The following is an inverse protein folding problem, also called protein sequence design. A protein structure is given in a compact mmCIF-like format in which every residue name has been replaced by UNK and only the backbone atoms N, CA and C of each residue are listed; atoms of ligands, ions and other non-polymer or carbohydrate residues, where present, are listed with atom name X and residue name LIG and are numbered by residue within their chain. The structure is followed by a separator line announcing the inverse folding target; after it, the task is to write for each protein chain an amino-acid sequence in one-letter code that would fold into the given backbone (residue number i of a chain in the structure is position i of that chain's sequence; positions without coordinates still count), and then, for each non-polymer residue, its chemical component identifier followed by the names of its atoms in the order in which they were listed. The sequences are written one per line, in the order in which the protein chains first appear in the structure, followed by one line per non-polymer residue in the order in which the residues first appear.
data_IF_589194593758
#
_entry.id   IF_589194593758
#
_cell.length_a   1.000
_cell.length_b   1.000
_cell.length_c   1.000
_cell.angle_alpha   90.00
_cell.angle_beta   90.00
_cell.angle_gamma   90.00
#
_symmetry.space_group_name_H-M   'P 1'
#
loop_
_entity.id
_entity.type
_entity.pdbx_description
1 polymer ?
#
# COMPACT_ATOMS: atom_id res chain seq x y z
N UNK A 1 -14.53 7.47 -35.17
CA UNK A 1 -14.40 7.85 -33.66
C UNK A 1 -13.68 6.98 -33.40
N UNK A 2 -12.87 5.65 -33.73
CA UNK A 2 -12.25 4.66 -33.25
C UNK A 2 -10.78 5.27 -33.59
N UNK A 3 -10.50 5.32 -34.88
CA UNK A 3 -9.41 5.59 -35.37
C UNK A 3 -8.68 6.86 -34.93
N UNK A 4 -9.28 8.14 -34.07
CA UNK A 4 -8.91 9.32 -33.44
C UNK A 4 -8.74 8.94 -32.13
N UNK A 5 -9.13 8.14 -31.79
CA UNK A 5 -9.00 7.22 -30.25
C UNK A 5 -6.87 6.49 -29.80
N UNK A 6 -7.51 5.47 -31.13
CA UNK A 6 -6.11 4.84 -31.33
C UNK A 6 -4.77 5.92 -31.50
N UNK A 7 -4.86 6.92 -32.15
CA UNK A 7 -3.98 7.82 -32.60
C UNK A 7 -3.32 8.59 -31.31
N UNK A 8 -4.63 8.86 -30.25
CA UNK A 8 -4.02 9.68 -28.92
C UNK A 8 -3.64 9.06 -28.43
N UNK A 9 -3.95 7.97 -28.06
CA UNK A 9 -3.47 6.62 -27.07
C UNK A 9 -2.51 6.45 -27.81
N UNK A 10 -1.47 6.19 -29.04
CA UNK A 10 -0.34 5.91 -29.58
C UNK A 10 0.39 7.03 -29.41
N UNK A 11 -0.51 8.33 -28.81
CA UNK A 11 0.74 10.03 -28.95
C UNK A 11 1.20 9.68 -27.39
N UNK A 12 0.37 9.26 -26.24
CA UNK A 12 0.37 9.18 -25.00
C UNK A 12 1.77 8.41 -24.64
N UNK A 13 1.28 7.15 -25.35
CA UNK A 13 2.28 5.87 -24.92
C UNK A 13 3.79 6.47 -25.42
N UNK A 14 3.67 7.20 -26.35
CA UNK A 14 4.92 7.74 -27.25
C UNK A 14 5.35 8.87 -25.91
N UNK A 15 4.73 9.48 -25.45
CA UNK A 15 4.95 10.41 -24.22
C UNK A 15 5.82 9.96 -23.15
N UNK A 16 4.80 8.49 -23.18
CA UNK A 16 5.11 7.68 -21.66
C UNK A 16 6.23 7.03 -22.15
N UNK A 17 7.09 6.72 -22.76
CA UNK A 17 8.38 6.46 -23.17
C UNK A 17 9.30 7.03 -23.23
N UNK A 18 9.14 8.59 -23.55
CA UNK A 18 10.14 9.20 -23.43
C UNK A 18 10.07 9.84 -22.28
N UNK A 19 9.11 9.97 -21.20
CA UNK A 19 9.29 10.31 -20.27
C UNK A 19 9.95 8.89 -18.98
N UNK A 20 9.97 7.95 -19.77
CA UNK A 20 10.86 6.99 -19.30
C UNK A 20 12.22 6.39 -19.35
N UNK A 21 12.24 6.88 -20.44
CA UNK A 21 13.31 6.96 -21.24
C UNK A 21 14.44 8.27 -20.87
N UNK A 22 13.68 9.39 -20.53
CA UNK A 22 14.03 10.69 -19.69
C UNK A 22 14.86 10.21 -18.38
N UNK A 23 14.09 9.71 -17.56
CA UNK A 23 14.11 9.55 -16.14
C UNK A 23 15.15 8.26 -16.00
N UNK A 24 15.49 7.50 -17.32
CA UNK A 24 16.15 6.11 -17.02
C UNK A 24 17.41 6.99 -17.37
N UNK A 25 17.67 8.06 -18.26
CA UNK A 25 18.80 8.80 -18.65
C UNK A 25 19.30 9.97 -17.76
N UNK A 26 18.36 10.36 -16.43
CA UNK A 26 18.90 11.01 -15.15
C UNK A 26 19.30 9.97 -14.43
N UNK A 27 18.46 8.66 -13.93
CA UNK A 27 19.52 7.66 -13.21
C UNK A 27 20.68 7.10 -13.58
N UNK A 28 21.17 7.21 -15.02
CA UNK A 28 22.33 6.59 -15.37
C UNK A 28 23.20 7.93 -15.59
N UNK A 29 23.06 9.06 -15.68
CA UNK A 29 23.90 10.15 -15.34
C UNK A 29 24.49 10.67 -13.93
N UNK A 30 23.48 10.15 -12.26
CA UNK A 30 23.73 10.22 -11.76
C UNK A 30 24.32 8.90 -11.13
N UNK A 31 24.63 7.99 -11.61
CA UNK A 31 25.34 6.81 -10.28
C UNK A 31 26.54 5.93 -12.02
N UNK A 32 26.96 7.27 -12.82
CA UNK A 32 28.65 6.50 -12.69
C UNK A 32 29.73 6.83 -12.07
N UNK A 33 29.15 6.39 -11.17
CA UNK A 33 30.79 6.16 -10.07
C UNK A 33 30.17 4.78 -9.26
N UNK A 34 30.68 3.79 -9.12
CA UNK A 34 31.32 2.38 -8.73
C UNK A 34 29.93 1.60 -7.90
N UNK A 35 29.42 1.02 -8.62
CA UNK A 35 28.58 -0.01 -8.12
C UNK A 35 28.49 -1.29 -9.27
N UNK A 36 29.77 -1.96 -8.43
CA UNK A 36 29.64 -3.70 -9.05
C UNK A 36 28.42 -4.16 -7.81
N UNK A 37 27.36 -4.57 -8.84
CA UNK A 37 25.99 -5.08 -8.59
C UNK A 37 26.75 -6.74 -8.37
N UNK A 38 26.79 -6.85 -7.18
CA UNK A 38 26.68 -8.27 -6.46
C UNK A 38 25.18 -8.76 -6.73
N UNK A 39 24.93 -9.32 -7.26
CA UNK A 39 23.82 -10.27 -6.73
C UNK A 39 23.03 -10.45 -5.28
N UNK A 40 22.34 -9.51 -4.80
CA UNK A 40 21.84 -9.88 -3.43
C UNK A 40 20.78 -10.63 -3.94
N UNK A 41 20.48 -12.19 -4.08
CA UNK A 41 19.70 -12.87 -3.64
C UNK A 41 19.32 -13.07 -2.47
N UNK A 42 18.05 -12.63 -2.35
CA UNK A 42 17.37 -12.92 -0.79
C UNK A 42 17.21 -14.82 -0.49
N UNK A 43 18.35 -14.91 0.17
CA UNK A 43 19.07 -16.30 0.90
C UNK A 43 17.64 -16.66 1.86
N UNK A 44 16.36 -17.14 1.52
CA UNK A 44 15.78 -17.73 2.24
C UNK A 44 16.58 -19.09 3.02
N UNK A 45 17.00 -19.16 4.26
CA UNK A 45 17.63 -20.45 4.69
C UNK A 45 16.85 -21.62 4.60
N UNK A 46 17.54 -22.58 3.98
CA UNK A 46 17.25 -24.14 3.68
C UNK A 46 17.77 -24.70 5.34
N UNK A 47 16.79 -25.04 6.29
CA UNK A 47 17.03 -25.80 7.12
C UNK A 47 16.88 -26.91 6.40
N UNK A 48 18.06 -27.74 5.89
CA UNK A 48 17.74 -29.31 5.68
C UNK A 48 17.42 -29.97 6.97
N UNK A 49 16.42 -30.76 6.27
CA UNK A 49 16.17 -31.85 7.18
C UNK A 49 16.21 -33.46 5.98
N UNK A 50 18.16 -33.61 6.41
CA UNK A 50 17.97 -35.18 6.00
C UNK A 50 17.72 -35.95 7.17
N UNK A 51 16.34 -36.40 6.78
CA UNK A 51 15.99 -37.74 7.23
C UNK A 51 15.62 -38.84 6.55
N UNK A 52 16.41 -40.34 6.52
CA UNK A 52 16.63 -41.57 6.43
C UNK A 52 14.87 -41.52 6.41
N UNK A 53 15.17 -43.08 5.80
CA UNK A 53 13.48 -44.00 5.23
C UNK A 53 13.59 -45.25 6.55
N UNK A 54 12.56 -44.72 7.14
CA UNK A 54 12.54 -45.82 8.04
C UNK A 54 10.60 -46.10 8.46
N UNK A 55 10.51 -46.93 7.46
CA UNK A 55 8.91 -48.07 7.23
C UNK A 55 9.02 -48.40 8.77
N UNK A 56 7.69 -47.77 9.26
CA UNK A 56 7.32 -48.42 10.60
C UNK A 56 5.72 -48.41 10.76
N UNK A 57 5.02 -49.11 10.63
CA UNK A 57 3.51 -49.36 10.69
C UNK A 57 3.13 -49.31 12.16
N UNK A 58 2.54 -48.61 12.91
CA UNK A 58 1.85 -48.75 14.38
C UNK A 58 0.64 -47.79 14.62
N UNK A 59 -0.24 -49.15 14.87
CA UNK A 59 -1.44 -48.47 14.79
C UNK A 59 -2.35 -47.73 16.21
N UNK A 60 -3.31 -47.69 15.32
CA UNK A 60 -4.61 -46.64 16.15
C UNK A 60 -5.01 -47.11 17.39
N UNK A 61 -5.13 -46.35 18.58
CA UNK A 61 -5.62 -46.67 19.85
C UNK A 61 -6.71 -45.50 19.94
N UNK A 62 -7.86 -45.20 20.20
CA UNK A 62 -8.80 -44.34 20.65
C UNK A 62 -8.79 -44.61 21.99
N UNK A 63 -8.65 -43.03 22.47
CA UNK A 63 -9.12 -43.07 23.95
C UNK A 63 -10.29 -41.37 23.87
N UNK A 64 -11.56 -42.27 24.09
CA UNK A 64 -12.16 -41.00 24.94
C UNK A 64 -12.04 -40.91 26.24
N UNK A 65 -12.49 -39.89 26.63
CA UNK A 65 -12.34 -39.44 27.85
C UNK A 65 -12.48 -38.30 28.13
N UNK A 66 -14.50 -37.54 28.04
CA UNK A 66 -14.33 -36.57 28.51
C UNK A 66 -14.28 -36.31 30.47
N UNK A 67 -14.04 -35.40 30.57
CA UNK A 67 -14.43 -34.48 32.23
C UNK A 67 -15.69 -33.68 33.04
N UNK A 68 -16.15 -34.03 33.60
CA UNK A 68 -17.13 -33.56 34.16
C UNK A 68 -16.87 -32.17 34.29
N UNK A 69 -18.31 -31.35 34.62
CA UNK A 69 -18.38 -30.05 35.35
C UNK A 69 -18.31 -30.34 37.01
N UNK A 70 -17.56 -29.98 37.52
CA UNK A 70 -17.64 -29.77 39.07
C UNK A 70 -17.97 -28.00 39.11
N UNK A 71 -19.33 -27.58 39.51
CA UNK A 71 -19.83 -26.19 40.20
C UNK A 71 -19.14 -25.92 42.14
N UNK A 72 -18.84 -24.97 41.97
CA UNK A 72 -18.41 -24.84 43.31
C UNK A 72 -18.83 -23.04 43.23
N UNK A 73 -19.46 -23.07 43.97
CA UNK A 73 -19.84 -21.86 45.39
C UNK A 73 -19.17 -20.55 45.05
N UNK A 74 -20.32 -19.32 44.80
CA UNK A 74 -19.82 -18.30 45.10
C UNK A 74 -19.45 -17.77 46.51
N UNK A 75 -18.31 -16.76 47.02
CA UNK A 75 -18.33 -16.28 48.55
C UNK A 75 -18.00 -14.89 48.24
N UNK A 76 -18.95 -13.85 48.85
CA UNK A 76 -18.63 -12.83 48.88
C UNK A 76 -17.50 -12.80 49.61
N UNK A 77 -16.64 -11.38 48.68
CA UNK A 77 -15.95 -10.66 49.72
C UNK A 77 -15.94 -9.21 49.55
N UNK A 78 -16.25 -8.27 50.57
CA UNK A 78 -16.58 -7.00 50.28
C UNK A 78 -15.18 -6.74 50.23
N UNK A 79 -14.96 -5.74 48.87
CA UNK A 79 -13.89 -4.77 48.72
C UNK A 79 -13.63 -3.78 49.69
N UNK A 80 -12.98 -3.22 50.64
CA UNK A 80 -12.71 -2.16 51.40
C UNK A 80 -12.63 -1.03 50.29
N UNK A 81 -13.39 -0.18 50.54
CA UNK A 81 -13.46 1.06 49.61
C UNK A 81 -11.51 2.27 50.48
N UNK A 82 -11.02 2.05 49.52
CA UNK A 82 -9.54 3.05 49.57
C UNK A 82 -10.31 4.09 48.77
N UNK A 83 -10.35 5.04 49.22
CA UNK A 83 -10.22 6.20 48.73
C UNK A 83 -9.00 6.75 48.48
N UNK A 84 -8.53 6.59 47.22
CA UNK A 84 -7.35 7.09 46.27
C UNK A 84 -8.09 8.77 45.53
N UNK A 85 -7.70 9.80 46.44
CA UNK A 85 -7.88 10.87 45.60
C UNK A 85 -7.67 11.03 44.41
N UNK A 86 -8.63 11.34 43.44
CA UNK A 86 -9.00 12.04 42.51
C UNK A 86 -8.19 13.28 41.99
N UNK A 87 -6.87 13.21 41.48
CA UNK A 87 -6.19 14.80 41.97
C UNK A 87 -7.54 15.31 40.29
N UNK A 88 -8.27 16.25 40.69
CA UNK A 88 -8.88 17.28 40.26
C UNK A 88 -7.85 17.40 39.13
N UNK A 89 -8.14 16.35 37.39
CA UNK A 89 -7.25 17.67 36.55
C UNK A 89 -7.72 18.93 36.03
N UNK A 90 -6.99 19.63 36.50
CA UNK A 90 -7.41 21.42 36.39
C UNK A 90 -8.03 21.47 34.84
N UNK A 91 -9.34 22.42 34.82
CA UNK A 91 -10.26 22.17 33.87
C UNK A 91 -9.88 23.59 32.94
N UNK A 92 -8.63 24.09 33.48
CA UNK A 92 -7.97 25.46 33.24
C UNK A 92 -6.66 25.25 32.31
N UNK A 93 -6.65 23.77 31.40
CA UNK A 93 -5.62 24.04 30.08
C UNK A 93 -6.41 23.99 29.24
N UNK A 94 -7.29 25.11 28.85
CA UNK A 94 -7.85 26.12 27.34
C UNK A 94 -6.20 26.30 26.93
N UNK A 95 -6.22 25.21 25.99
CA UNK A 95 -5.21 25.42 24.96
C UNK A 95 -5.59 26.46 23.72
N UNK A 96 -4.93 27.77 25.08
CA UNK A 96 -4.82 28.93 24.14
C UNK A 96 -4.65 29.07 22.47
N UNK A 97 -5.84 29.21 21.92
CA UNK A 97 -5.44 29.37 20.45
C UNK A 97 -3.99 29.19 19.96
N UNK A 98 -3.43 27.79 19.91
CA UNK A 98 -2.04 27.71 19.46
C UNK A 98 -1.61 27.56 17.97
N UNK A 99 -1.22 28.70 17.90
CA UNK A 99 -0.63 28.55 15.83
C UNK A 99 0.59 27.18 16.18
N UNK A 100 0.27 26.48 15.69
CA UNK A 100 1.38 25.42 15.40
C UNK A 100 2.52 25.89 14.08
N UNK A 101 3.69 25.57 14.72
CA UNK A 101 4.31 25.67 13.65
C UNK A 101 4.97 24.48 12.80
N UNK A 102 4.57 24.73 11.75
CA UNK A 102 4.97 23.39 10.60
C UNK A 102 5.92 23.58 10.31
N UNK A 103 6.76 22.49 9.83
CA UNK A 103 7.57 22.07 8.56
C UNK A 103 7.50 20.87 8.31
N UNK A 104 7.12 20.97 6.12
CA UNK A 104 6.83 19.90 5.49
C UNK A 104 5.31 19.83 5.93
N UNK A 105 4.54 20.37 7.14
CA UNK A 105 3.82 20.11 6.99
C UNK A 105 3.35 19.47 8.72
N UNK A 106 4.53 18.70 9.09
CA UNK A 106 4.12 18.30 10.55
C UNK A 106 4.05 19.56 11.44
N UNK A 107 3.62 19.11 12.71
CA UNK A 107 4.11 20.19 13.64
C UNK A 107 5.55 20.09 14.44
N UNK A 108 6.16 21.22 14.34
CA UNK A 108 7.22 21.22 14.99
C UNK A 108 7.41 21.74 16.72
N UNK A 109 6.51 21.82 17.22
CA UNK A 109 6.05 21.76 18.74
C UNK A 109 6.46 20.56 19.68
N UNK A 110 7.01 20.44 20.46
CA UNK A 110 7.61 19.35 21.17
C UNK A 110 6.28 18.76 21.84
N UNK A 111 5.87 17.44 21.52
CA UNK A 111 5.36 16.73 22.00
C UNK A 111 3.88 16.86 21.39
N UNK A 112 3.58 17.63 19.96
CA UNK A 112 2.76 18.00 19.44
C UNK A 112 2.95 17.11 18.17
N UNK A 113 1.93 15.71 17.76
CA UNK A 113 1.86 15.16 16.89
C UNK A 113 0.64 16.01 15.79
N UNK A 114 0.41 16.78 15.73
CA UNK A 114 -0.59 17.68 14.95
C UNK A 114 -0.02 17.90 13.61
N UNK A 115 -1.00 17.41 12.61
CA UNK A 115 -0.59 17.67 10.75
C UNK A 115 -1.19 19.03 10.50
N UNK A 116 -1.16 19.77 9.44
CA UNK A 116 -1.50 20.43 8.84
C UNK A 116 -2.20 20.22 8.10
N UNK A 117 -4.08 20.61 8.35
CA UNK A 117 -5.02 20.23 7.82
C UNK A 117 -4.78 20.42 6.08
N UNK A 118 -5.36 19.79 5.27
CA UNK A 118 -5.58 19.79 3.95
C UNK A 118 -6.80 20.85 3.82
N UNK A 119 -6.68 22.02 2.72
CA UNK A 119 -7.82 22.85 2.63
C UNK A 119 -8.64 22.42 1.45
N UNK A 120 -10.07 22.44 1.39
CA UNK A 120 -10.79 22.48 1.00
C UNK A 120 -11.41 23.24 -0.06
N UNK A 121 -11.33 23.04 -1.56
CA UNK A 121 -11.50 23.81 -2.09
C UNK A 121 -13.00 23.10 -3.37
N UNK A 122 -12.95 23.89 -3.69
CA UNK A 122 -14.70 23.90 -4.72
C UNK A 122 -14.71 24.55 -6.07
N UNK A 123 -15.10 24.07 -6.86
CA UNK A 123 -15.29 25.15 -8.18
C UNK A 123 -13.62 24.93 -8.91
N UNK A 124 -12.90 24.26 -8.47
CA UNK A 124 -11.46 24.64 -8.88
C UNK A 124 -10.93 23.42 -9.88
N UNK A 125 -11.35 23.06 -10.02
CA UNK A 125 -11.03 21.31 -10.40
C UNK A 125 -11.91 20.36 -10.62
N UNK A 126 -11.98 20.07 -12.61
CA UNK A 126 -12.96 18.79 -13.21
C UNK A 126 -12.29 17.87 -12.38
N UNK A 127 -12.94 17.45 -10.98
CA UNK A 127 -12.68 16.40 -10.01
C UNK A 127 -13.16 14.84 -10.26
N UNK A 128 -14.87 14.79 -11.23
CA UNK A 128 -15.26 13.95 -11.60
C UNK A 128 -15.12 13.49 -13.56
N UNK A 129 -14.02 14.12 -13.67
CA UNK A 129 -13.75 14.61 -15.49
C UNK A 129 -14.74 14.28 -16.30
N UNK A 130 -15.49 14.95 -16.11
CA UNK A 130 -17.21 15.23 -17.06
C UNK A 130 -16.92 16.05 -17.72
N UNK A 131 -15.55 17.22 -17.50
CA UNK A 131 -15.48 18.36 -18.64
C UNK A 131 -16.00 19.82 -18.19
N UNK A 132 -16.88 19.93 -17.02
CA UNK A 132 -17.19 20.92 -16.44
C UNK A 132 -16.84 21.07 -15.14
N UNK A 133 -16.56 22.34 -14.63
CA UNK A 133 -15.83 22.58 -13.49
C UNK A 133 -16.97 23.19 -12.42
N UNK A 134 -17.51 22.65 -11.62
CA UNK A 134 -18.90 23.43 -10.85
C UNK A 134 -18.58 23.37 -9.09
N UNK A 135 -19.50 23.85 -8.82
CA UNK A 135 -19.52 24.52 -7.50
C UNK A 135 -19.44 22.86 -6.52
N UNK A 136 -20.04 21.99 -7.51
CA UNK A 136 -20.10 20.65 -6.51
C UNK A 136 -18.58 19.87 -6.68
N UNK A 137 -17.61 20.18 -7.32
CA UNK A 137 -16.27 19.61 -7.56
C UNK A 137 -15.93 20.08 -6.38
N UNK A 138 -15.47 19.11 -5.68
CA UNK A 138 -14.82 19.35 -3.91
C UNK A 138 -13.88 18.79 -4.22
N UNK A 139 -12.72 19.14 -3.58
CA UNK A 139 -11.69 18.35 -3.47
C UNK A 139 -10.87 19.08 -2.36
N UNK A 140 -10.11 18.24 -1.54
CA UNK A 140 -8.44 18.79 -0.64
C UNK A 140 -7.62 18.43 -1.09
N UNK A 141 -7.04 20.15 -1.26
CA UNK A 141 -5.52 20.42 -1.79
C UNK A 141 -4.45 19.72 -1.13
N UNK A 142 -3.37 19.03 -1.65
CA UNK A 142 -2.43 18.52 -0.62
C UNK A 142 -1.23 18.97 -1.47
N UNK A 143 -0.25 19.80 -0.41
CA UNK A 143 0.57 20.51 -1.18
C UNK A 143 2.00 20.15 -0.08
N UNK A 144 2.06 19.21 0.66
CA UNK A 144 3.10 18.86 1.53
C UNK A 144 2.73 17.27 2.45
N UNK A 145 3.34 17.07 3.16
CA UNK A 145 3.89 15.69 3.48
C UNK A 145 2.90 15.70 4.87
N UNK A 146 2.42 16.85 5.49
CA UNK A 146 1.56 16.92 6.70
C UNK A 146 0.12 16.93 6.37
N UNK A 147 -0.30 17.58 4.95
CA UNK A 147 -1.17 17.52 4.67
C UNK A 147 -1.66 16.41 4.02
N UNK A 148 -0.92 15.33 3.55
CA UNK A 148 -1.06 13.94 2.89
C UNK A 148 -1.07 13.35 4.37
N UNK A 149 -1.30 13.39 5.24
CA UNK A 149 -1.14 12.76 6.80
C UNK A 149 -2.59 13.21 7.12
N UNK A 150 -2.57 14.06 7.20
CA UNK A 150 -4.06 14.79 8.10
C UNK A 150 -5.05 14.06 6.74
N UNK A 151 -4.93 14.35 5.50
CA UNK A 151 -5.66 13.06 4.72
C UNK A 151 -6.13 12.48 4.75
N UNK A 152 -5.01 11.45 5.12
CA UNK A 152 -5.49 10.24 5.52
C UNK A 152 -5.87 9.51 6.95
N UNK A 153 -5.16 10.09 7.72
CA UNK A 153 -6.65 10.66 9.35
C UNK A 153 -7.92 11.10 9.01
N UNK A 154 -8.15 12.00 7.56
CA UNK A 154 -9.50 11.74 8.01
C UNK A 154 -10.06 10.93 6.88
N UNK A 155 -9.63 10.40 6.35
CA UNK A 155 -10.01 8.66 5.70
C UNK A 155 -10.26 7.62 6.40
N UNK A 156 -9.39 7.68 7.46
CA UNK A 156 -9.30 6.54 8.26
C UNK A 156 -10.00 6.57 9.53
N UNK A 157 -10.55 7.98 9.70
CA UNK A 157 -11.23 8.83 10.70
C UNK A 157 -10.14 8.18 12.23
N UNK A 158 -9.13 8.99 11.71
CA UNK A 158 -8.22 8.49 12.81
C UNK A 158 -7.39 10.39 13.69
N UNK A 159 -8.22 11.27 13.09
CA UNK A 159 -7.69 13.13 13.26
C UNK A 159 -8.15 13.03 14.86
N UNK A 160 -7.12 13.62 15.61
CA UNK A 160 -7.47 13.32 16.75
C UNK A 160 -8.44 14.85 17.40
N UNK A 161 -8.59 15.89 16.63
CA UNK A 161 -9.62 16.72 16.90
C UNK A 161 -11.01 16.92 16.36
N UNK A 162 -11.52 15.06 16.25
CA UNK A 162 -12.50 15.01 16.62
C UNK A 162 -13.24 14.86 15.13
N UNK A 163 -12.66 15.25 14.10
CA UNK A 163 -13.02 15.36 12.74
C UNK A 163 -13.75 14.10 12.32
N UNK A 164 -15.14 13.78 11.86
CA UNK A 164 -15.51 12.62 11.43
C UNK A 164 -15.20 12.34 10.10
N UNK A 165 -14.80 11.04 10.36
CA UNK A 165 -14.50 10.35 8.89
C UNK A 165 -14.87 10.36 7.65
N UNK A 166 -14.41 10.74 6.43
CA UNK A 166 -14.63 10.47 5.01
C UNK A 166 -14.40 9.86 4.04
N UNK A 167 -14.93 8.51 3.78
CA UNK A 167 -14.07 7.89 3.13
C UNK A 167 -14.49 8.14 1.64
N UNK A 168 -15.00 9.36 1.06
CA UNK A 168 -15.72 9.72 0.15
C UNK A 168 -14.89 11.59 -0.31
N UNK A 169 -13.74 11.54 0.65
CA UNK A 169 -13.42 12.55 0.38
C UNK A 169 -12.72 12.63 -1.08
N UNK A 170 -12.37 13.45 -1.83
CA UNK A 170 -11.47 13.98 -3.15
C UNK A 170 -10.40 14.55 -2.46
N UNK A 171 -9.36 14.78 -3.11
CA UNK A 171 -8.03 15.17 -3.20
C UNK A 171 -7.22 15.47 -4.23
N UNK A 172 -6.70 16.32 -4.15
CA UNK A 172 -5.75 17.00 -5.55
C UNK A 172 -4.71 17.31 -4.95
N UNK A 173 -3.64 16.72 -5.85
CA UNK A 173 -2.10 16.95 -5.03
C UNK A 173 -1.61 18.62 -5.80
N UNK A 174 -1.01 19.15 -5.57
CA UNK A 174 -0.82 20.45 -5.83
C UNK A 174 0.72 20.93 -5.68
N UNK A 175 1.58 19.60 -5.10
CA UNK A 175 3.13 19.59 -5.43
C UNK A 175 3.38 18.41 -5.50
N UNK A 176 4.72 17.99 -5.60
CA UNK A 176 5.47 16.68 -5.66
C UNK A 176 5.58 17.13 -4.24
N UNK A 177 5.62 15.54 -3.34
CA UNK A 177 5.30 15.30 -1.57
C UNK A 177 6.43 14.71 -1.52
N UNK A 178 7.76 14.50 -0.68
CA UNK A 178 8.54 14.06 -0.16
C UNK A 178 7.87 13.79 1.32
N UNK A 179 7.91 12.29 2.04
CA UNK A 179 7.75 12.11 3.32
C UNK A 179 8.83 11.67 4.06
N UNK A 180 9.84 10.93 3.54
CA UNK A 180 11.21 10.63 3.79
C UNK A 180 12.10 10.69 2.43
N UNK A 181 13.20 11.17 2.67
CA UNK A 181 14.36 12.12 1.36
C UNK A 181 14.74 10.40 1.99
N UNK A 182 15.15 10.57 0.10
CA UNK A 182 16.58 9.03 -0.16
C UNK A 182 16.09 7.91 0.63
N UNK A 183 14.93 7.45 0.77
CA UNK A 183 14.37 6.07 1.66
C UNK A 183 15.31 4.79 1.05
N UNK A 184 15.17 4.67 -0.13
CA UNK A 184 15.62 3.41 -0.91
C UNK A 184 16.90 3.31 -0.57
N UNK A 185 18.07 4.38 -0.42
CA UNK A 185 19.19 4.56 -0.43
C UNK A 185 19.74 4.63 1.10
N UNK A 186 18.52 4.96 2.08
CA UNK A 186 19.31 5.25 3.61
C UNK A 186 18.90 4.14 4.52
N UNK A 187 17.69 3.10 3.85
CA UNK A 187 17.45 1.65 4.14
C UNK A 187 18.13 0.76 4.12
N UNK A 188 18.10 0.42 5.64
CA UNK A 188 19.35 -0.63 6.29
C UNK A 188 18.48 -1.91 6.08
N UNK A 189 18.60 -3.03 5.92
CA UNK A 189 18.46 -4.46 5.64
C UNK A 189 19.31 -5.51 5.86
N UNK A 190 18.71 -6.72 6.56
CA UNK A 190 20.09 -7.75 7.05
C UNK A 190 19.48 -8.68 5.73
N UNK A 191 20.37 -10.08 5.70
CA UNK A 191 20.44 -10.65 4.53
C UNK A 191 19.16 -11.54 3.81
N UNK A 192 17.86 -11.71 5.41
CA UNK A 192 17.13 -11.98 5.26
C UNK A 192 15.78 -10.88 4.92
N UNK A 193 16.03 -9.97 4.14
CA UNK A 193 15.39 -8.47 4.31
C UNK A 193 14.95 -7.96 5.00
N UNK A 194 15.02 -7.84 6.33
CA UNK A 194 14.72 -7.53 7.65
C UNK A 194 15.37 -6.28 7.56
N UNK A 195 13.84 -4.89 7.92
CA UNK A 195 14.69 -3.74 7.74
C UNK A 195 15.10 -3.69 9.46
N UNK A 196 16.57 -2.92 9.28
CA UNK A 196 17.12 -2.89 10.57
C UNK A 196 16.98 -1.08 11.61
N UNK A 197 17.08 -0.08 10.48
CA UNK A 197 16.74 1.83 10.78
C UNK A 197 15.32 1.60 10.26
N UNK A 198 14.27 0.81 10.78
CA UNK A 198 13.03 1.40 10.19
C UNK A 198 12.37 2.81 10.99
N UNK A 199 12.69 2.32 12.28
CA UNK A 199 11.69 3.76 13.45
C UNK A 199 13.14 5.06 12.62
N UNK A 200 14.05 5.49 12.19
CA UNK A 200 14.64 6.63 11.27
C UNK A 200 13.67 7.41 10.61
N UNK A 201 12.44 6.06 9.52
CA UNK A 201 11.52 6.67 8.75
C UNK A 201 10.04 7.12 9.43
N UNK A 202 9.57 8.23 8.81
CA UNK A 202 8.43 8.27 9.16
C UNK A 202 7.25 6.46 8.42
N UNK A 203 6.33 6.19 9.40
CA UNK A 203 6.02 5.11 8.66
C UNK A 203 4.95 5.73 7.95
N UNK A 204 4.07 5.16 7.03
CA UNK A 204 2.83 5.53 6.83
C UNK A 204 1.97 4.75 6.90
N UNK A 205 0.57 4.76 6.98
CA UNK A 205 -0.70 4.44 7.23
C UNK A 205 -1.29 4.34 6.28
N UNK A 206 -1.66 2.88 5.35
CA UNK A 206 -2.21 3.18 4.11
C UNK A 206 -3.50 3.85 4.20
N UNK A 207 -4.68 4.25 3.65
CA UNK A 207 -5.86 5.00 3.26
C UNK A 207 -6.73 3.98 2.94
N UNK A 208 -7.87 3.80 3.61
CA UNK A 208 -8.93 2.52 3.87
C UNK A 208 -8.15 1.25 4.40
N UNK A 209 -8.46 0.75 5.38
CA UNK A 209 -8.15 -0.05 6.42
C UNK A 209 -8.94 -0.69 6.96
N UNK A 210 -8.23 -1.74 7.65
CA UNK A 210 -9.04 -2.71 8.68
C UNK A 210 -8.70 -2.56 10.39
N UNK A 211 -9.45 -2.65 10.91
CA UNK A 211 -9.56 -2.87 11.99
C UNK A 211 -8.37 -3.64 12.89
N UNK A 212 -8.34 -3.23 14.14
CA UNK A 212 -6.74 -4.71 14.60
C UNK A 212 -8.00 -6.06 14.65
N UNK A 213 -8.75 -6.53 14.50
CA UNK A 213 -9.79 -7.31 14.39
C UNK A 213 -9.49 -8.33 12.68
N UNK A 214 -8.91 -7.43 12.03
CA UNK A 214 -8.92 -7.86 10.23
C UNK A 214 -10.39 -7.51 9.92
N UNK A 215 -11.23 -6.83 10.14
CA UNK A 215 -12.67 -6.14 9.92
C UNK A 215 -12.17 -5.11 9.16
N UNK A 216 -12.37 -4.98 7.59
CA UNK A 216 -12.41 -4.01 6.79
C UNK A 216 -13.34 -2.67 7.47
N UNK A 217 -13.17 -1.49 7.94
CA UNK A 217 -12.82 -0.76 8.10
C UNK A 217 -13.84 0.63 7.38
N UNK A 218 -13.31 0.47 6.04
CA UNK A 218 -13.75 0.88 4.85
C UNK A 218 -13.05 1.41 3.84
N UNK A 219 -13.30 1.00 2.54
CA UNK A 219 -12.95 1.28 1.29
C UNK A 219 -12.69 2.86 1.01
N UNK A 220 -11.66 2.98 0.65
CA UNK A 220 -11.05 4.29 -0.11
C UNK A 220 -12.25 4.84 -1.13
N UNK A 221 -13.22 5.63 -1.33
CA UNK A 221 -13.86 5.38 -2.20
C UNK A 221 -14.10 6.89 -2.83
N UNK A 222 -13.47 7.93 -2.77
CA UNK A 222 -13.01 9.44 -3.15
C UNK A 222 -12.38 8.63 -4.69
N UNK A 223 -12.07 10.27 -5.11
CA UNK A 223 -11.29 10.25 -6.15
C UNK A 223 -9.68 11.28 -5.49
N UNK A 224 -8.36 10.06 -6.02
CA UNK A 224 -7.33 11.08 -5.60
C UNK A 224 -6.50 11.82 -7.32
N UNK A 225 -6.48 12.38 -7.48
CA UNK A 225 -5.86 12.88 -8.30
C UNK A 225 -4.17 13.70 -7.84
N UNK A 226 -3.85 12.78 -8.33
CA UNK A 226 -2.33 13.26 -8.47
C UNK A 226 -1.58 14.66 -8.94
N UNK A 227 -2.79 14.81 -9.90
CA UNK A 227 -2.43 16.15 -10.93
C UNK A 227 -1.43 16.04 -11.93
N UNK A 228 -0.55 14.96 -12.00
CA UNK A 228 0.98 15.09 -12.81
C UNK A 228 1.66 15.10 -11.57
N UNK A 229 1.28 15.08 -10.24
CA UNK A 229 2.83 15.27 -9.21
C UNK A 229 3.08 13.89 -9.02
N UNK A 230 3.95 13.59 -7.69
CA UNK A 230 4.27 12.23 -7.23
C UNK A 230 4.52 12.56 -6.00
N UNK A 231 4.64 11.47 -4.87
CA UNK A 231 4.44 11.04 -3.73
C UNK A 231 5.77 10.28 -3.91
N UNK A 232 6.97 10.53 -2.87
CA UNK A 232 8.31 10.21 -2.49
C UNK A 232 8.13 9.56 -0.99
N UNK A 233 9.19 8.97 -0.86
CA UNK A 233 9.56 8.32 0.69
C UNK A 233 8.70 7.64 1.23
N UNK A 234 7.60 7.23 1.11
CA UNK A 234 6.58 6.20 1.31
C UNK A 234 7.26 4.97 2.45
N UNK A 235 7.19 4.72 3.04
CA UNK A 235 7.45 3.74 4.18
C UNK A 235 6.39 3.08 4.83
N UNK A 236 6.19 1.82 4.61
CA UNK A 236 5.49 0.67 4.89
C UNK A 236 6.67 -0.50 5.03
N UNK A 237 6.62 -1.16 6.07
CA UNK A 237 7.21 -2.50 6.58
C UNK A 237 6.43 -3.03 7.94
N UNK A 238 5.30 -3.98 7.82
CA UNK A 238 4.49 -4.77 8.31
C UNK A 238 5.08 -6.06 8.29
N UNK A 239 6.51 -6.70 8.67
CA UNK A 239 7.47 -7.61 8.76
C UNK A 239 6.51 -8.91 9.90
N UNK A 240 6.15 -7.92 10.63
CA UNK A 240 5.00 -9.04 12.06
C UNK A 240 4.79 -10.59 11.41
N UNK A 241 5.66 -11.36 11.83
CA UNK A 241 4.77 -12.59 12.04
C UNK A 241 4.08 -12.77 12.65
N UNK A 242 2.74 -12.79 12.38
CA UNK A 242 1.21 -12.96 13.29
C UNK A 242 1.22 -14.51 12.77
N UNK A 243 1.19 -15.45 13.59
CA UNK A 243 0.85 -16.87 13.81
C UNK A 243 -0.54 -16.59 13.63
N UNK A 244 -1.66 -16.04 13.30
CA UNK A 244 -3.12 -15.73 13.65
C UNK A 244 -3.25 -16.05 12.16
N UNK A 245 -4.45 -16.78 11.95
CA UNK A 245 -4.67 -17.74 10.75
C UNK A 245 -6.04 -16.61 9.46
N UNK A 246 -6.30 -15.33 10.61
CA UNK A 246 -6.97 -14.36 10.08
C UNK A 246 -6.40 -12.84 9.25
N UNK A 247 -5.09 -13.16 9.28
CA UNK A 247 -4.53 -11.69 8.93
C UNK A 247 -3.86 -11.55 7.32
N UNK A 248 -5.29 -12.11 6.48
CA UNK A 248 -5.33 -11.88 5.28
C UNK A 248 -6.27 -10.52 4.91
N UNK A 249 -6.58 -10.07 6.03
CA UNK A 249 -7.23 -8.37 6.07
C UNK A 249 -6.58 -7.36 6.66
N UNK A 250 -5.61 -7.92 7.64
CA UNK A 250 -4.76 -7.20 8.60
C UNK A 250 -4.09 -6.03 7.56
N UNK A 251 -3.58 -6.60 6.45
CA UNK A 251 -2.60 -6.44 5.99
C UNK A 251 -2.06 -5.64 4.42
N UNK A 252 -3.34 -5.28 4.45
CA UNK A 252 -3.31 -4.92 2.49
C UNK A 252 -2.27 -2.90 2.87
N UNK A 253 -1.36 -3.07 1.50
CA UNK A 253 -0.23 -2.46 1.74
C UNK A 253 0.09 -1.75 0.64
N UNK A 254 -0.14 -0.46 0.23
CA UNK A 254 0.28 0.84 -0.68
C UNK A 254 0.13 2.08 -0.25
N UNK A 255 -0.21 3.19 -0.99
CA UNK A 255 -0.82 4.41 -0.37
C UNK A 255 -2.06 4.12 -0.15
N UNK A 256 -3.12 3.17 -0.95
CA UNK A 256 -3.97 3.05 -0.05
C UNK A 256 -3.85 1.69 0.31
N UNK A 257 -4.66 1.38 1.25
CA UNK A 257 -4.86 -0.14 1.57
C UNK A 257 -5.92 -0.73 0.99
N UNK A 258 -7.00 -0.42 1.17
CA UNK A 258 -8.69 -1.13 0.78
C UNK A 258 -9.21 0.48 -0.47
N UNK A 259 -9.39 0.05 -1.33
CA UNK A 259 -10.06 0.69 -2.69
C UNK A 259 -11.28 0.87 -3.60
N UNK A 260 -11.69 1.26 -3.68
CA UNK A 260 -13.56 1.38 -4.33
C UNK A 260 -13.79 2.57 -5.68
N UNK A 261 -12.94 3.79 -5.14
CA UNK A 261 -13.10 4.62 -6.21
C UNK A 261 -12.05 4.97 -6.76
N UNK A 262 -11.47 6.10 -7.36
CA UNK A 262 -10.61 6.56 -8.63
C UNK A 262 -9.06 7.36 -7.90
N UNK A 263 -8.19 6.72 -8.61
CA UNK A 263 -6.80 7.40 -8.23
C UNK A 263 -6.61 7.11 -9.63
N UNK A 264 -5.54 8.45 -9.67
CA UNK A 264 -5.30 8.71 -11.21
C UNK A 264 -4.04 9.49 -11.19
N UNK A 265 -3.40 9.64 -12.59
CA UNK A 265 -2.01 11.05 -12.36
C UNK A 265 -1.16 10.83 -11.47
N UNK A 266 -0.68 9.65 -10.70
CA UNK A 266 -0.10 9.82 -9.55
C UNK A 266 1.22 9.37 -9.73
N UNK A 267 2.90 9.41 -9.54
CA UNK A 267 3.49 9.07 -9.03
C UNK A 267 3.71 8.40 -7.85
N UNK A 268 4.18 7.09 -7.68
CA UNK A 268 5.04 6.99 -5.94
C UNK A 268 6.46 6.50 -6.62
N UNK A 269 7.35 7.25 -5.65
CA UNK A 269 9.05 7.59 -5.82
C UNK A 269 9.72 7.02 -4.41
N UNK A 270 10.94 6.47 -5.14
CA UNK A 270 12.07 6.62 -3.77
C UNK A 270 11.08 5.73 -2.68
N UNK A 271 10.06 4.48 -2.24
CA UNK A 271 9.23 4.14 -1.90
C UNK A 271 9.73 2.56 -0.91
N UNK A 272 8.87 2.63 -0.02
CA UNK A 272 9.11 0.89 0.85
C UNK A 272 7.92 0.20 0.49
N UNK A 273 7.47 -0.44 0.23
CA UNK A 273 6.29 -1.31 0.78
C UNK A 273 6.90 -2.88 1.27
N UNK A 274 6.60 -3.27 2.47
CA UNK A 274 6.80 -4.84 2.55
C UNK A 274 5.70 -4.93 3.68
N UNK A 275 5.29 -6.37 3.51
CA UNK A 275 4.35 -6.95 4.67
C UNK A 275 3.80 -8.14 3.73
N UNK A 276 2.82 -8.83 4.73
CA UNK A 276 2.42 -10.53 4.14
C UNK A 276 1.75 -10.52 3.23
N UNK A 277 0.17 -9.76 3.20
CA UNK A 277 -0.79 -9.99 2.58
C UNK A 277 -1.01 -8.24 1.30
N UNK A 278 -1.46 -8.44 0.21
CA UNK A 278 -2.18 -7.76 -0.52
C UNK A 278 -0.83 -6.72 -0.82
N UNK A 279 0.33 -6.96 -1.11
CA UNK A 279 1.04 -5.44 -0.92
C UNK A 279 1.28 -4.52 -2.80
N UNK A 280 0.75 -3.52 -3.05
CA UNK A 280 1.42 -2.64 -4.00
C UNK A 280 1.71 -0.58 -3.54
N UNK A 281 2.09 -0.55 -4.68
CA UNK A 281 3.14 0.73 -4.13
C UNK A 281 1.72 1.57 -4.24
N UNK A 282 0.61 1.57 -5.06
CA UNK A 282 -0.58 1.92 -4.76
C UNK A 282 -1.55 2.44 -4.19
N UNK A 283 -2.03 0.62 -4.15
CA UNK A 283 -2.94 -0.04 -3.48
C UNK A 283 -2.81 -2.03 -3.43
N UNK A 284 -2.97 -1.92 -2.03
CA UNK A 284 -3.03 -3.31 -1.72
C UNK A 284 -3.89 -4.00 -2.04
N UNK A 285 -5.64 -3.54 -1.89
CA UNK A 285 -6.45 -4.17 -2.46
C UNK A 285 -7.45 -2.97 -3.06
N UNK A 286 -7.41 -3.33 -4.64
CA UNK A 286 -8.78 -2.68 -5.18
C UNK A 286 -9.64 -3.44 -5.69
N UNK A 287 -10.53 -3.02 -4.99
CA UNK A 287 -12.13 -4.18 -4.64
C UNK A 287 -12.48 -3.56 -6.27
N UNK A 288 -13.53 -2.62 -6.41
CA UNK A 288 -14.03 -1.78 -7.75
C UNK A 288 -13.49 -0.64 -8.04
N UNK A 289 -12.14 -0.29 -7.60
CA UNK A 289 -11.82 1.09 -7.77
C UNK A 289 -11.26 0.64 -9.35
N UNK A 290 -10.54 2.14 -10.11
CA UNK A 290 -9.89 2.88 -10.93
C UNK A 290 -8.78 3.32 -10.19
N UNK A 291 -7.75 2.52 -11.20
CA UNK A 291 -6.37 2.86 -11.10
C UNK A 291 -5.62 3.48 -12.52
N UNK A 292 -5.77 4.80 -12.54
CA UNK A 292 -5.45 5.25 -14.18
C UNK A 292 -4.48 6.10 -14.35
N UNK A 293 -3.17 5.96 -15.43
CA UNK A 293 -2.25 6.86 -15.12
C UNK A 293 -1.09 7.21 -14.23
N UNK A 294 -0.82 6.34 -13.57
CA UNK A 294 -0.27 6.25 -12.34
C UNK A 294 1.61 5.39 -12.90
N UNK A 295 2.06 5.56 -11.78
CA UNK A 295 3.44 4.67 -12.06
C UNK A 295 4.28 4.77 -10.40
N UNK A 296 5.27 3.43 -10.90
CA UNK A 296 5.74 3.32 -9.51
C UNK A 296 7.45 3.25 -9.53
N UNK A 297 7.97 3.54 -8.65
CA UNK A 297 9.42 3.43 -9.10
C UNK A 297 10.09 2.38 -7.59
N UNK A 298 8.88 2.28 -6.54
CA UNK A 298 9.13 1.92 -5.30
C UNK A 298 9.26 0.37 -5.43
N UNK A 299 10.24 -0.07 -3.87
CA UNK A 299 10.82 -1.35 -3.73
C UNK A 299 9.51 -1.85 -3.40
N UNK A 300 9.07 -3.20 -3.70
CA UNK A 300 7.53 -3.56 -3.01
C UNK A 300 7.99 -5.33 -2.82
N UNK A 301 7.78 -5.57 -1.81
CA UNK A 301 8.18 -6.69 -0.99
C UNK A 301 7.08 -7.79 -0.48
N UNK A 302 7.05 -8.88 0.14
CA UNK A 302 6.38 -9.96 1.10
C UNK A 302 6.31 -11.22 0.68
N UNK A 303 5.26 -11.78 1.31
CA UNK A 303 4.88 -12.86 1.20
C UNK A 303 3.95 -13.53 -0.20
N UNK A 304 2.53 -12.43 -0.24
CA UNK A 304 1.28 -13.14 -0.79
C UNK A 304 0.55 -12.24 -1.39
N UNK A 305 0.40 -11.85 -2.73
CA UNK A 305 -0.72 -11.35 -3.22
C UNK A 305 0.35 -9.89 -3.85
N UNK A 306 1.45 -9.69 -4.89
CA UNK A 306 2.48 -8.68 -4.70
C UNK A 306 2.56 -8.49 -5.88
N UNK A 307 2.30 -7.16 -5.91
CA UNK A 307 2.16 -5.92 -7.51
C UNK A 307 3.12 -5.14 -7.43
N UNK A 308 3.54 -4.37 -8.33
CA UNK A 308 4.43 -3.40 -8.44
C UNK A 308 3.49 -1.96 -8.46
N UNK A 309 1.98 -2.23 -8.87
CA UNK A 309 1.03 -1.40 -8.88
C UNK A 309 -0.11 -1.98 -7.61
N UNK A 310 -0.38 -2.88 -7.61
CA UNK A 310 -1.53 -3.16 -6.82
C UNK A 310 -1.42 -4.11 -6.47
N UNK A 311 -1.90 -5.13 -5.32
CA UNK A 311 -1.56 -5.94 -4.43
C UNK A 311 -2.32 -7.41 -5.44
N UNK A 312 -3.65 -6.47 -5.21
CA UNK A 312 -4.86 -7.98 -6.18
C UNK A 312 -6.27 -6.60 -6.68
N UNK A 313 -6.60 -6.95 -7.55
CA UNK A 313 -7.72 -6.48 -8.57
C UNK A 313 -8.69 -7.47 -8.43
N UNK A 314 -9.65 -6.83 -7.52
CA UNK A 314 -10.92 -8.02 -7.51
C UNK A 314 -11.81 -7.55 -8.86
N UNK A 315 -12.75 -6.71 -8.74
CA UNK A 315 -13.77 -5.95 -9.80
C UNK A 315 -13.39 -4.59 -10.44
N UNK A 316 -11.92 -4.06 -10.08
CA UNK A 316 -11.53 -2.79 -10.57
C UNK A 316 -10.74 -2.79 -11.68
N UNK A 317 -10.66 -1.69 -12.37
CA UNK A 317 -9.93 -1.73 -13.88
C UNK A 317 -8.13 -0.94 -12.76
N UNK A 318 -6.67 -1.88 -13.73
CA UNK A 318 -5.85 -0.88 -13.59
C UNK A 318 -5.38 -0.43 -15.14
N UNK A 319 -5.22 0.76 -15.76
CA UNK A 319 -5.22 1.21 -16.71
C UNK A 319 -4.12 2.43 -17.17
N UNK A 320 -3.22 2.15 -18.02
CA UNK A 320 -2.44 3.36 -18.65
C UNK A 320 -1.04 3.29 -17.26
N UNK A 321 -0.87 2.39 -16.54
CA UNK A 321 0.03 2.49 -15.56
C UNK A 321 1.40 1.67 -15.72
N UNK A 322 2.30 1.91 -15.33
CA UNK A 322 3.92 1.08 -15.46
C UNK A 322 4.51 1.06 -13.82
N UNK A 323 4.97 0.01 -13.83
CA UNK A 323 5.92 -0.46 -12.73
C UNK A 323 7.72 -0.23 -13.35
N UNK A 324 8.63 1.01 -12.86
CA UNK A 324 9.47 0.64 -12.69
C UNK A 324 10.41 -0.12 -11.80
N UNK A 325 10.17 0.03 -10.36
CA UNK A 325 10.24 -0.64 -9.10
C UNK A 325 10.66 -2.59 -9.07
N UNK A 326 11.49 -2.55 -8.09
CA UNK A 326 11.76 -4.23 -7.77
C UNK A 326 10.72 -4.48 -6.95
N UNK A 327 9.84 -5.66 -7.48
CA UNK A 327 9.03 -6.16 -7.30
C UNK A 327 9.58 -7.91 -6.17
N UNK A 328 9.11 -8.26 -5.80
CA UNK A 328 10.13 -9.29 -5.25
C UNK A 328 8.90 -10.16 -3.90
N UNK A 329 9.03 -10.98 -3.75
CA UNK A 329 8.27 -12.13 -2.77
C UNK A 329 7.99 -13.94 -2.75
N UNK A 330 7.58 -14.35 -1.73
CA UNK A 330 7.31 -15.66 -1.88
C UNK A 330 6.05 -16.20 -3.05
N UNK A 331 5.39 -15.57 -3.06
CA UNK A 331 4.04 -16.39 -3.97
C UNK A 331 2.92 -15.32 -4.70
N UNK A 332 3.08 -15.55 -6.10
CA UNK A 332 1.89 -14.91 -6.74
C UNK A 332 2.34 -13.10 -6.73
N UNK A 333 3.29 -13.04 -7.61
CA UNK A 333 4.40 -11.96 -7.87
C UNK A 333 4.09 -11.33 -9.24
N UNK A 334 4.17 -10.14 -9.27
CA UNK A 334 3.44 -9.44 -10.60
C UNK A 334 4.18 -7.94 -10.98
N UNK A 335 5.00 -7.69 -12.01
CA UNK A 335 4.99 -6.32 -12.49
C UNK A 335 4.10 -5.57 -11.91
N UNK A 336 2.81 -5.21 -12.37
CA UNK A 336 1.86 -4.79 -12.42
C UNK A 336 0.83 -4.97 -10.85
N UNK A 337 0.30 -6.43 -11.18
CA UNK A 337 -0.52 -6.95 -10.07
C UNK A 337 -0.10 -8.32 -9.71
N UNK A 338 -0.18 -8.88 -8.40
CA UNK A 338 -0.07 -9.52 -7.77
C UNK A 338 -1.48 -10.99 -8.02
N UNK A 339 -2.41 -10.32 -7.74
CA UNK A 339 -3.90 -11.51 -8.09
C UNK A 339 -4.82 -10.27 -8.70
N UNK A 340 -5.10 -11.10 -9.75
CA UNK A 340 -5.72 -10.30 -11.10
C UNK A 340 -7.36 -11.35 -11.21
N UNK A 341 -8.19 -10.68 -10.80
CA UNK A 341 -9.42 -11.22 -10.97
C UNK A 341 -10.63 -10.36 -12.29
N UNK A 342 -9.60 -9.41 -12.78
CA UNK A 342 -10.75 -8.58 -13.47
C UNK A 342 -9.77 -7.81 -15.11
N UNK A 343 -9.59 -6.25 -14.76
CA UNK A 343 -8.97 -5.90 -15.56
C UNK A 343 -7.70 -4.79 -15.96
N UNK A 344 -6.17 -5.89 -16.62
CA UNK A 344 -5.15 -5.00 -16.64
C UNK A 344 -4.65 -4.49 -18.30
N UNK A 345 -5.18 -3.21 -18.28
CA UNK A 345 -4.85 -2.44 -19.97
C UNK A 345 -3.64 -1.78 -20.04
N UNK A 346 -3.39 -1.40 -20.84
CA UNK A 346 -2.39 -0.66 -21.74
C UNK A 346 -1.43 -0.42 -20.38
N UNK A 347 -0.77 -1.43 -19.72
CA UNK A 347 0.20 -1.10 -18.72
C UNK A 347 1.34 -1.88 -18.84
N UNK A 348 2.79 -1.52 -18.44
CA UNK A 348 3.94 -2.39 -18.29
C UNK A 348 4.67 -2.17 -17.08
N UNK A 349 5.44 -2.84 -17.14
CA UNK A 349 6.85 -3.46 -15.85
C UNK A 349 7.96 -3.08 -16.68
N UNK A 350 8.65 -2.79 -16.39
CA UNK A 350 10.35 -2.60 -16.50
C UNK A 350 11.44 -2.99 -15.46
N UNK A 351 10.52 -2.91 -14.31
CA UNK A 351 11.10 -3.36 -12.93
C UNK A 351 11.71 -5.12 -12.84
N UNK A 352 12.30 -5.61 -11.93
CA UNK A 352 12.93 -7.06 -11.87
C UNK A 352 12.00 -7.32 -11.30
N UNK A 353 11.15 -8.36 -11.60
CA UNK A 353 9.87 -8.93 -10.32
C UNK A 353 10.53 -11.20 -10.40
N UNK A 354 10.84 -11.00 -8.76
CA UNK A 354 11.47 -11.86 -8.57
C UNK A 354 10.61 -12.73 -7.15
N UNK A 355 10.56 -14.01 -7.22
CA UNK A 355 9.79 -15.13 -6.19
C UNK A 355 10.15 -16.25 -6.67
N UNK A 356 9.27 -16.99 -5.77
CA UNK A 356 9.40 -18.56 -5.43
C UNK A 356 8.13 -19.16 -6.39
N UNK A 357 7.16 -18.86 -6.11
CA UNK A 357 6.01 -19.59 -6.70
C UNK A 357 5.08 -18.35 -7.68
N UNK A 358 4.47 -18.74 -8.78
CA UNK A 358 3.70 -17.85 -9.96
C UNK A 358 4.05 -16.18 -9.81
N UNK A 359 4.97 -16.32 -10.43
CA UNK A 359 5.59 -15.16 -10.76
C UNK A 359 5.57 -14.52 -12.20
N UNK A 360 4.78 -13.39 -12.31
CA UNK A 360 4.60 -12.84 -13.77
C UNK A 360 5.03 -11.66 -14.15
N UNK A 361 6.00 -11.27 -15.56
CA UNK A 361 5.78 -10.07 -15.81
C UNK A 361 5.26 -8.81 -15.52
N UNK A 362 3.93 -8.99 -15.54
CA UNK A 362 2.27 -8.07 -15.42
C UNK A 362 1.35 -8.72 -14.37
N UNK A 363 0.85 -9.89 -13.87
CA UNK A 363 0.34 -10.32 -13.08
C UNK A 363 0.70 -11.72 -12.62
N UNK A 364 1.14 -12.38 -11.39
CA UNK A 364 1.46 -13.06 -10.86
C UNK A 364 0.64 -14.63 -11.51
N UNK A 365 -0.68 -13.96 -10.70
CA UNK A 365 -1.72 -14.62 -10.89
C UNK A 365 -2.81 -13.92 -11.91
N UNK A 366 -3.96 -14.71 -12.33
CA UNK A 366 -5.20 -14.60 -12.87
C UNK A 366 -6.22 -16.08 -13.07
N UNK A 367 -7.39 -15.34 -12.19
CA UNK A 367 -8.86 -16.17 -12.23
C UNK A 367 -9.98 -15.71 -13.04
N UNK A 368 -10.23 -16.52 -13.83
CA UNK A 368 -11.06 -16.59 -15.06
C UNK A 368 -12.19 -16.87 -13.76
N UNK A 369 -13.50 -16.29 -13.81
CA UNK A 369 -15.14 -16.99 -13.34
C UNK A 369 -15.58 -17.14 -14.63
N UNK A 370 -15.78 -18.61 -14.60
CA UNK A 370 -17.03 -18.84 -15.84
C UNK A 370 -18.19 -17.88 -15.88
N UNK A 371 -18.67 -17.57 -16.84
CA UNK A 371 -19.96 -16.78 -16.90
C UNK A 371 -20.14 -15.39 -16.46
N UNK A 372 -18.75 -14.67 -16.20
CA UNK A 372 -18.63 -13.41 -15.60
C UNK A 372 -18.16 -12.21 -16.57
N UNK A 373 -18.82 -11.73 -17.37
CA UNK A 373 -18.45 -10.76 -18.27
C UNK A 373 -17.07 -9.48 -18.34
N UNK A 374 -16.84 -10.08 -16.87
CA UNK A 374 -15.48 -9.13 -16.07
C UNK A 374 -14.74 -10.09 -15.50
N UNK A 375 -14.34 -11.07 -16.32
CA UNK A 375 -13.30 -12.18 -15.92
C UNK A 375 -11.76 -11.35 -16.36
N UNK A 376 -10.98 -12.45 -15.58
CA UNK A 376 -9.29 -12.13 -15.83
C UNK A 376 -9.03 -11.39 -17.48
N UNK A 377 -8.60 -9.87 -17.44
CA UNK A 377 -8.08 -9.70 -18.58
C UNK A 377 -6.71 -9.22 -18.67
N UNK A 378 -5.76 -9.39 -19.36
CA UNK A 378 -4.48 -8.43 -19.68
C UNK A 378 -4.62 -8.18 -20.90
N UNK A 379 -4.85 -6.38 -21.09
CA UNK A 379 -4.55 -6.49 -22.53
C UNK A 379 -3.87 -5.15 -22.76
N UNK A 380 -2.81 -5.41 -24.06
CA UNK A 380 -2.19 -4.04 -24.68
C UNK A 380 -1.19 -3.97 -23.37
N UNK A 381 -0.82 -4.62 -22.39
CA UNK A 381 0.79 -4.93 -21.64
C UNK A 381 1.57 -5.71 -22.26
N UNK A 382 3.01 -5.17 -21.56
CA UNK A 382 4.47 -5.49 -21.57
C UNK A 382 4.99 -5.59 -20.19
N UNK A 383 5.67 -6.38 -20.52
CA UNK A 383 7.14 -6.37 -19.67
C UNK A 383 8.44 -6.35 -20.27
N UNK A 384 9.05 -5.47 -19.86
CA UNK A 384 10.46 -5.53 -20.32
C UNK A 384 11.70 -6.14 -19.12
N UNK A 385 11.03 -5.91 -18.31
CA UNK A 385 12.05 -6.10 -16.09
C UNK A 385 12.30 -7.55 -16.42
N UNK A 386 13.25 -8.12 -15.82
CA UNK A 386 13.90 -9.21 -15.74
C UNK A 386 12.73 -10.61 -14.98
N UNK A 387 12.32 -11.34 -15.10
CA UNK A 387 11.65 -12.19 -14.43
C UNK A 387 11.73 -13.34 -13.66
N UNK A 388 12.16 -13.69 -12.80
CA UNK A 388 12.89 -14.80 -11.98
C UNK A 388 11.67 -15.35 -10.91
N UNK A 389 11.59 -16.56 -11.42
CA UNK A 389 10.71 -17.62 -10.18
C UNK A 389 11.77 -18.69 -9.64
N UNK A 390 11.22 -19.90 -9.02
CA UNK A 390 12.06 -20.97 -8.47
C UNK A 390 10.88 -22.37 -8.92
N UNK A 391 10.00 -22.15 -8.81
CA UNK A 391 9.34 -22.98 -9.19
C UNK A 391 7.79 -22.10 -10.28
N UNK A 392 7.56 -23.09 -11.62
CA UNK A 392 6.61 -22.62 -12.38
C UNK A 392 5.16 -23.16 -11.86
#
# INVERSE_FOLDING_TARGET
MEKSRNRAVGRQVRKMIAAAMAAMLVFTSANVADVNAEETVLAVSENAVTGETGAGVVEAEKNTGEPEVENGGAENREAENTDLDAETADPDTETADGTHTYKNGFCTDDGCDAYEPAVLTTGKYDIDANGEITDSDEAYEIGNAGQLYWFAGLVNGTLIDGTAQNLKANAVLTADITVNEDLLTSINTEEDGKVTNGSSFKAWRPMGMADEKGKITGYYKGIFDGNGHSISGVYVNRDEAADDVDMRFKGSIGLFGYHDGVIRNLGILDSYMRGNYYIGSICGYNNCGTIQNCYSTARVGGVLYIGGISGRIHHGIVENCYNAGNVCGNREIGGICGDNYSIIESCYNIGSVSGNEDVGGIAGWGYDVEDDSDSCKIVDCYNMGKVTGKKN
#
